data_IF_745381899631
#
_entry.id   IF_745381899631
#
_cell.length_a   1.000
_cell.length_b   1.000
_cell.length_c   1.000
_cell.angle_alpha   90.00
_cell.angle_beta   90.00
_cell.angle_gamma   90.00
#
_symmetry.space_group_name_H-M   'P 1'
#
loop_
_entity.id
_entity.type
_entity.pdbx_description
1 polymer ?
#
# COMPACT_ATOMS: atom_id res chain seq x y z
N UNK A 1 -6.15 8.98 23.69
CA UNK A 1 -5.66 8.77 24.63
C UNK A 1 -5.99 7.26 25.22
N UNK A 2 -5.33 5.98 24.40
CA UNK A 2 -6.00 4.75 24.94
C UNK A 2 -4.16 4.17 25.77
N UNK A 3 -4.56 3.40 26.90
CA UNK A 3 -3.44 3.40 27.67
C UNK A 3 -2.71 2.44 27.05
N UNK A 4 -1.60 2.33 26.71
CA UNK A 4 -1.29 0.95 25.90
C UNK A 4 -0.46 0.04 27.15
N UNK A 5 -1.60 -0.77 27.42
CA UNK A 5 -1.14 -2.13 27.96
C UNK A 5 -0.16 -3.23 26.95
N UNK A 6 0.73 -2.51 27.02
CA UNK A 6 1.75 -3.07 26.34
C UNK A 6 3.03 -3.43 27.31
N UNK A 7 2.79 -5.22 27.97
CA UNK A 7 4.05 -5.55 28.19
C UNK A 7 4.86 -5.61 27.56
N UNK A 8 6.35 -6.00 28.10
CA UNK A 8 7.66 -6.08 27.64
C UNK A 8 7.93 -7.40 27.40
N UNK A 9 7.98 -7.78 26.11
CA UNK A 9 7.79 -8.48 24.92
C UNK A 9 6.42 -9.09 24.61
N UNK A 10 5.73 -8.09 24.43
CA UNK A 10 4.68 -7.91 23.23
C UNK A 10 4.77 -7.91 21.50
N UNK A 11 4.32 -8.50 20.90
CA UNK A 11 4.90 -8.06 19.51
C UNK A 11 4.45 -6.72 19.38
N UNK A 12 4.80 -5.75 18.45
CA UNK A 12 4.09 -4.44 18.42
C UNK A 12 4.45 -4.10 16.63
N UNK A 13 3.50 -3.56 15.89
CA UNK A 13 3.57 -3.55 14.72
C UNK A 13 3.62 -1.92 14.27
N UNK A 14 4.65 -1.45 13.48
CA UNK A 14 4.59 -0.07 13.48
C UNK A 14 3.59 0.31 11.96
N UNK A 15 2.09 0.74 12.59
CA UNK A 15 1.17 0.76 11.56
C UNK A 15 1.31 2.29 10.80
N UNK A 16 2.77 2.85 10.26
CA UNK A 16 3.12 3.73 9.48
C UNK A 16 3.84 3.04 8.69
N UNK A 17 5.12 2.35 9.32
CA UNK A 17 5.65 0.98 8.18
C UNK A 17 5.09 -0.07 7.29
N UNK A 18 3.97 -0.57 8.20
CA UNK A 18 3.07 -1.58 7.43
C UNK A 18 2.38 -0.71 6.38
N UNK A 19 1.42 0.64 6.56
CA UNK A 19 1.13 1.35 5.86
C UNK A 19 1.97 1.35 4.26
N UNK A 20 3.07 1.60 4.42
CA UNK A 20 3.88 2.62 3.84
C UNK A 20 4.12 1.26 2.73
N UNK A 21 4.67 0.35 3.33
CA UNK A 21 4.98 -1.51 2.58
C UNK A 21 3.60 -1.96 1.80
N UNK A 22 2.47 -1.72 2.27
CA UNK A 22 1.21 -2.13 1.60
C UNK A 22 1.35 -1.34 0.18
N UNK A 23 1.26 0.20 0.32
CA UNK A 23 1.48 1.41 -1.06
C UNK A 23 2.27 0.80 -2.10
N UNK A 24 3.33 0.69 -1.45
CA UNK A 24 4.64 -0.11 -2.44
C UNK A 24 4.42 -1.38 -3.51
N UNK A 25 3.49 -2.09 -2.61
CA UNK A 25 3.47 -3.65 -3.37
C UNK A 25 2.64 -3.58 -3.98
N UNK A 26 1.46 -2.60 -3.81
CA UNK A 26 -0.19 -1.85 -4.53
C UNK A 26 0.41 -1.95 -5.69
N UNK A 27 1.36 -0.66 -5.83
CA UNK A 27 1.58 -0.35 -6.60
C UNK A 27 2.45 -1.10 -7.81
N UNK A 28 3.61 -1.45 -7.42
CA UNK A 28 4.67 -2.56 -8.40
C UNK A 28 3.65 -3.19 -8.98
N UNK A 29 2.57 -4.20 -7.67
CA UNK A 29 2.24 -5.14 -8.59
C UNK A 29 0.51 -4.41 -10.05
N UNK A 30 0.19 -3.29 -8.97
CA UNK A 30 -0.88 -2.23 -10.38
C UNK A 30 -0.04 -2.17 -11.31
N UNK A 31 1.02 -1.58 -11.43
CA UNK A 31 2.36 -1.25 -12.80
C UNK A 31 2.73 -2.02 -13.54
N UNK A 32 2.97 -3.14 -13.23
CA UNK A 32 3.31 -4.48 -13.47
C UNK A 32 2.02 -5.06 -14.65
N UNK A 33 1.34 -4.91 -13.95
CA UNK A 33 -0.22 -5.63 -14.61
C UNK A 33 -0.94 -3.95 -15.85
N UNK A 34 -0.55 -3.21 -15.45
CA UNK A 34 -1.56 -2.28 -16.31
C UNK A 34 -0.11 -2.10 -17.40
N UNK A 35 1.43 -2.01 -17.33
CA UNK A 35 2.40 -1.92 -18.42
C UNK A 35 2.29 -3.31 -19.27
N UNK A 36 2.09 -4.38 -18.94
CA UNK A 36 1.90 -5.50 -19.64
C UNK A 36 1.11 -5.74 -20.66
N UNK A 37 -0.01 -5.56 -19.54
CA UNK A 37 -1.78 -5.18 -20.62
C UNK A 37 -1.62 -4.10 -21.57
N UNK A 38 -0.81 -2.67 -21.71
CA UNK A 38 -0.78 -1.86 -22.58
C UNK A 38 0.59 -2.71 -23.91
N UNK A 39 1.23 -3.05 -23.20
CA UNK A 39 2.30 -3.05 -23.98
C UNK A 39 3.23 -4.87 -24.58
N UNK A 40 3.09 -5.47 -24.18
CA UNK A 40 3.55 -6.93 -23.50
C UNK A 40 4.89 -6.96 -23.92
N UNK A 41 5.67 -6.09 -23.30
CA UNK A 41 6.64 -5.61 -23.54
C UNK A 41 7.50 -5.88 -22.14
N UNK A 42 8.21 -6.88 -21.33
CA UNK A 42 9.16 -7.21 -20.26
C UNK A 42 9.67 -6.02 -19.49
N UNK A 43 10.59 -5.59 -20.54
CA UNK A 43 11.90 -4.37 -20.32
C UNK A 43 11.34 -3.47 -20.04
N UNK A 44 9.94 -2.92 -20.09
CA UNK A 44 9.58 -1.61 -20.30
C UNK A 44 8.70 -2.08 -19.31
N UNK A 45 8.16 -3.28 -18.78
CA UNK A 45 7.44 -3.13 -17.22
C UNK A 45 8.43 -3.38 -16.37
N UNK A 46 9.59 -3.80 -16.07
CA UNK A 46 10.63 -4.04 -15.27
C UNK A 46 11.00 -2.82 -15.00
N UNK A 47 10.94 -1.66 -15.62
CA UNK A 47 11.38 -0.09 -15.52
C UNK A 47 10.68 0.45 -14.89
N UNK A 48 9.28 0.40 -15.47
CA UNK A 48 8.15 1.21 -14.84
C UNK A 48 7.88 0.57 -13.44
N UNK A 49 7.83 -0.80 -13.15
CA UNK A 49 7.71 -1.80 -11.83
C UNK A 49 8.61 -0.50 -10.69
N UNK A 50 10.04 -0.88 -11.54
CA UNK A 50 10.70 0.18 -10.47
C UNK A 50 11.00 1.71 -10.29
N UNK A 51 10.18 2.86 -10.97
CA UNK A 51 9.93 3.71 -11.25
C UNK A 51 8.61 4.11 -10.61
N UNK A 52 7.78 3.18 -10.65
CA UNK A 52 6.61 2.97 -9.55
C UNK A 52 6.38 2.94 -8.36
N UNK A 53 7.20 1.96 -7.95
CA UNK A 53 7.40 1.72 -6.60
C UNK A 53 8.20 2.31 -5.74
N UNK A 54 9.14 3.62 -6.43
CA UNK A 54 9.22 5.30 -5.40
C UNK A 54 8.12 5.68 -5.73
N UNK A 55 6.87 5.71 -6.53
CA UNK A 55 5.47 6.49 -6.23
C UNK A 55 5.27 5.96 -5.58
N UNK A 56 4.95 4.85 -5.33
CA UNK A 56 3.51 4.06 -4.49
C UNK A 56 4.32 4.23 -2.84
N UNK A 57 5.88 4.40 -2.81
CA UNK A 57 6.64 4.86 -1.40
C UNK A 57 6.34 6.01 -1.02
N UNK A 58 6.05 7.23 -2.20
CA UNK A 58 5.51 8.73 -1.60
C UNK A 58 4.38 8.49 -1.29
N UNK A 59 3.58 7.79 -1.88
CA UNK A 59 2.12 7.94 -1.65
C UNK A 59 1.72 7.08 -0.44
N UNK A 60 2.27 6.20 0.08
CA UNK A 60 2.30 5.99 1.24
C UNK A 60 3.13 6.19 1.98
N UNK A 61 3.73 6.80 2.13
CA UNK A 61 4.03 8.16 2.97
C UNK A 61 3.40 9.39 3.41
N UNK A 62 2.56 9.93 2.67
CA UNK A 62 1.59 10.84 2.42
C UNK A 62 0.48 10.33 2.69
N UNK A 63 -0.34 8.64 2.93
CA UNK A 63 -0.87 8.39 3.20
C UNK A 63 -1.15 8.22 4.43
N UNK A 64 0.23 7.16 5.27
CA UNK A 64 0.39 6.99 6.45
C UNK A 64 0.77 8.37 7.68
N UNK A 65 1.33 9.56 6.83
CA UNK A 65 1.03 10.29 7.62
C UNK A 65 -0.26 11.12 7.87
N UNK A 66 -0.85 11.23 6.99
CA UNK A 66 -2.75 11.66 7.46
C UNK A 66 -3.18 10.56 8.30
N UNK A 67 -3.05 9.10 8.16
CA UNK A 67 -4.13 8.30 8.48
C UNK A 67 -2.90 8.48 9.91
N UNK A 68 -2.16 8.17 10.10
CA UNK A 68 -1.40 7.66 11.40
C UNK A 68 -0.08 8.57 11.40
N UNK A 69 -0.31 10.07 12.15
CA UNK A 69 0.56 11.14 12.15
C UNK A 69 1.47 10.88 13.23
N UNK A 70 2.39 10.57 13.09
CA UNK A 70 3.94 9.67 13.82
C UNK A 70 4.81 11.35 13.73
N UNK A 71 4.38 12.08 15.15
CA UNK A 71 5.56 12.82 15.03
C UNK A 71 6.53 12.23 15.70
N UNK A 72 7.83 12.90 16.04
CA UNK A 72 8.98 12.34 16.62
C UNK A 72 8.81 11.99 17.76
N UNK A 73 7.89 12.20 18.93
CA UNK A 73 7.91 11.32 20.28
C UNK A 73 6.57 10.11 20.20
N UNK A 74 5.81 10.25 19.25
CA UNK A 74 4.67 9.34 19.10
C UNK A 74 4.99 8.64 17.89
N UNK A 75 5.16 7.12 18.01
CA UNK A 75 4.90 6.19 17.33
C UNK A 75 3.86 5.64 17.36
N UNK A 76 2.69 5.49 16.61
CA UNK A 76 1.54 4.61 16.97
C UNK A 76 1.58 3.23 16.25
N UNK A 77 1.77 2.51 17.54
CA UNK A 77 2.05 0.92 17.44
C UNK A 77 0.54 0.34 17.67
N UNK A 78 0.42 -0.86 17.08
CA UNK A 78 -0.98 -1.93 17.59
C UNK A 78 0.46 -3.29 17.80
N UNK A 79 -0.52 -3.75 19.09
CA UNK A 79 -0.24 -5.01 19.24
C UNK A 79 -0.34 -6.05 18.29
N UNK A 80 -0.04 -7.21 18.16
CA UNK A 80 -0.17 -8.20 17.47
C UNK A 80 -1.40 -8.91 18.01
N UNK A 81 -2.64 -8.77 17.00
CA UNK A 81 -3.86 -9.94 17.48
C UNK A 81 -5.15 -9.31 16.96
N UNK A 82 -6.12 -10.06 17.14
CA UNK A 82 -7.68 -9.79 15.98
C UNK A 82 -7.57 -8.36 16.45
N UNK A 83 -7.98 -7.60 17.72
CA UNK A 83 -8.32 -6.45 18.00
C UNK A 83 -7.42 -5.38 17.08
N UNK A 84 -6.22 -5.61 16.46
CA UNK A 84 -5.08 -4.69 15.64
C UNK A 84 -5.68 -4.86 14.28
N UNK A 85 -6.84 -5.64 13.87
CA UNK A 85 -7.25 -5.65 12.57
C UNK A 85 -7.69 -5.06 11.69
N UNK A 86 -8.91 -4.28 12.71
CA UNK A 86 -9.43 -3.04 12.08
C UNK A 86 -8.86 -1.94 11.94
N UNK A 87 -7.69 -1.81 12.22
CA UNK A 87 -6.67 -0.81 12.39
C UNK A 87 -5.51 -0.98 10.74
N UNK A 88 -5.07 -1.87 11.00
CA UNK A 88 -4.36 -2.29 10.11
C UNK A 88 -4.68 -2.69 8.95
N UNK A 89 -6.59 -2.98 8.67
CA UNK A 89 -7.05 -2.96 7.31
C UNK A 89 -7.08 -1.46 7.03
N UNK A 90 -8.03 -0.71 7.71
CA UNK A 90 -8.20 0.72 7.32
C UNK A 90 -6.56 1.01 6.56
N UNK A 91 -5.55 1.30 7.59
CA UNK A 91 -4.24 1.58 6.68
C UNK A 91 -3.78 1.14 5.79
N UNK A 92 -3.90 -0.27 5.41
CA UNK A 92 -3.58 -1.43 4.49
C UNK A 92 -4.22 -1.18 3.06
N UNK A 93 -5.55 -1.23 3.41
CA UNK A 93 -6.63 -1.03 2.14
C UNK A 93 -6.65 0.44 1.51
N UNK A 94 -6.58 1.41 2.56
CA UNK A 94 -6.69 2.97 2.07
C UNK A 94 -5.77 3.18 1.21
N UNK A 95 -4.36 2.58 1.91
CA UNK A 95 -2.92 2.98 1.10
C UNK A 95 -2.67 2.39 0.03
N UNK A 96 -3.26 1.14 -0.13
CA UNK A 96 -3.13 0.19 -1.12
C UNK A 96 -4.17 0.50 -2.34
N UNK A 97 -5.22 1.13 -2.12
CA UNK A 97 -5.98 1.36 -2.88
C UNK A 97 -5.52 2.96 -3.66
N UNK A 98 -5.34 4.08 -2.82
CA UNK A 98 -4.78 5.03 -2.92
C UNK A 98 -3.32 5.26 -3.84
N UNK A 99 -2.52 3.83 -3.77
CA UNK A 99 -1.22 4.05 -4.36
C UNK A 99 -1.62 3.31 -5.97
N UNK A 100 -2.45 2.16 -5.98
CA UNK A 100 -3.07 1.84 -7.37
C UNK A 100 -3.82 2.41 -7.89
N UNK A 101 -4.38 3.48 -7.60
CA UNK A 101 -5.20 4.26 -8.24
C UNK A 101 -4.46 5.89 -8.60
N UNK A 102 -3.39 6.39 -8.25
CA UNK A 102 -2.48 7.47 -8.51
C UNK A 102 -1.49 6.44 -9.55
N UNK A 103 -0.60 5.31 -9.17
CA UNK A 103 0.47 4.44 -10.21
C UNK A 103 -0.56 3.89 -11.39
N UNK A 104 -2.03 3.32 -11.40
CA UNK A 104 -2.74 3.32 -13.01
C UNK A 104 -2.96 4.41 -13.65
N UNK A 105 -3.50 5.47 -13.28
CA UNK A 105 -3.66 6.40 -13.88
C UNK A 105 -2.64 7.14 -14.74
N UNK A 106 -1.59 6.89 -13.70
CA UNK A 106 0.11 8.14 -14.27
C UNK A 106 0.54 6.69 -15.43
N UNK A 107 0.45 5.40 -15.05
CA UNK A 107 0.88 4.00 -16.28
C UNK A 107 -0.20 4.60 -17.59
N UNK A 108 -1.40 4.91 -17.39
CA UNK A 108 -2.29 4.82 -18.65
C UNK A 108 -1.48 6.46 -19.31
N UNK A 109 -1.23 7.11 -18.52
CA UNK A 109 -1.60 8.40 -19.24
C UNK A 109 -0.14 8.42 -20.20
N UNK A 110 1.11 7.59 -19.34
CA UNK A 110 2.22 7.00 -19.96
C UNK A 110 2.56 6.47 -21.36
N UNK A 111 1.61 5.39 -20.74
CA UNK A 111 1.35 4.31 -22.13
C UNK A 111 0.51 4.98 -23.35
N UNK A 112 0.04 6.22 -23.10
CA UNK A 112 -1.03 6.61 -23.84
C UNK A 112 -2.51 5.43 -24.26
N UNK A 113 -2.58 4.90 -23.05
CA UNK A 113 -3.55 3.46 -23.30
C UNK A 113 -4.97 4.35 -22.29
N UNK A 114 -6.37 3.77 -22.86
CA UNK A 114 -7.42 3.79 -22.26
C UNK A 114 -7.60 4.04 -20.96
N UNK A 115 -7.70 4.53 -19.87
CA UNK A 115 -7.67 5.04 -18.59
C UNK A 115 -8.29 4.02 -17.79
N UNK A 116 -9.40 3.01 -18.03
CA UNK A 116 -10.76 2.57 -18.43
C UNK A 116 -9.82 1.20 -17.95
N UNK A 117 -8.96 0.59 -19.06
CA UNK A 117 -8.32 -0.44 -19.10
C UNK A 117 -7.27 -1.15 -17.65
N UNK A 118 -6.86 0.08 -17.54
CA UNK A 118 -5.98 0.12 -16.18
C UNK A 118 -6.60 0.21 -15.04
N UNK A 119 -7.44 0.63 -14.79
CA UNK A 119 -8.51 0.95 -14.01
C UNK A 119 -9.17 -0.04 -12.83
N UNK A 120 -9.65 -0.75 -13.36
CA UNK A 120 -10.52 -1.77 -13.02
C UNK A 120 -9.47 -3.13 -12.17
N UNK A 121 -8.31 -3.32 -12.51
CA UNK A 121 -7.37 -4.22 -12.05
C UNK A 121 -6.62 -3.85 -11.09
N UNK A 122 -6.51 -2.36 -11.54
CA UNK A 122 -5.47 -1.59 -10.56
C UNK A 122 -6.12 -1.43 -9.00
N UNK A 123 -7.40 -1.22 -9.08
CA UNK A 123 -8.41 -1.37 -8.21
C UNK A 123 -8.65 -2.25 -7.02
N UNK A 124 -9.32 -3.67 -8.14
CA UNK A 124 -8.77 -4.85 -7.33
C UNK A 124 -7.82 -5.55 -6.96
N UNK A 125 -6.57 -4.93 -7.79
CA UNK A 125 -5.22 -5.74 -6.89
C UNK A 125 -4.96 -4.30 -5.51
N UNK A 126 -5.46 -3.18 -5.64
CA UNK A 126 -5.01 -2.78 -4.39
C UNK A 126 -6.20 -3.11 -3.33
N UNK A 127 -7.30 -3.22 -3.25
CA UNK A 127 -7.86 -3.99 -2.31
C UNK A 127 -7.52 -5.80 -1.52
N UNK A 128 -7.28 -6.29 -2.95
CA UNK A 128 -6.69 -7.73 -2.52
C UNK A 128 -5.35 -7.45 -1.62
N UNK A 129 -4.48 -7.26 -2.24
CA UNK A 129 -2.96 -7.08 -1.66
C UNK A 129 -3.48 -5.77 -0.54
N UNK A 130 -4.54 -5.16 -0.08
CA UNK A 130 -4.43 -4.50 1.24
C UNK A 130 -5.32 -5.59 2.47
N UNK A 131 -6.26 -6.22 1.51
CA UNK A 131 -6.49 -7.18 2.66
C UNK A 131 -5.54 -8.62 2.95
N UNK A 132 -5.07 -8.96 2.29
CA UNK A 132 -3.57 -9.80 2.48
C UNK A 132 -2.61 -9.06 3.20
N UNK A 133 -2.53 -7.95 3.10
CA UNK A 133 -1.17 -7.41 4.32
C UNK A 133 -1.67 -6.74 5.27
N UNK A 134 -3.08 -6.65 5.32
CA UNK A 134 -3.72 -6.50 6.67
C UNK A 134 -3.68 -7.86 7.72
N UNK A 135 -4.34 -9.53 7.05
CA UNK A 135 -4.48 -10.43 7.13
C UNK A 135 -2.72 -11.01 7.85
N UNK A 136 -2.04 -10.84 6.86
CA UNK A 136 -0.54 -11.57 7.65
C UNK A 136 -0.30 -10.01 8.52
N UNK A 137 -0.46 -9.47 8.78
CA UNK A 137 -0.75 -8.11 10.01
C UNK A 137 -0.56 -8.48 11.28
N UNK A 138 -1.97 -9.10 11.07
CA UNK A 138 -2.60 -9.54 12.23
C UNK A 138 -1.94 -10.51 12.83
N UNK A 139 -1.83 -11.65 11.54
CA UNK A 139 -1.25 -13.08 12.25
C UNK A 139 0.43 -13.08 12.69
N UNK A 140 1.31 -12.36 12.14
CA UNK A 140 2.84 -11.77 12.70
C UNK A 140 2.48 -11.18 14.29
#
# INVERSE_FOLDING_TARGET
>A
MTETGLNPGDRVIELAGFTRSAAVIAAVISSGVVVWMAKHKAGLTAVCVIGCAIIGYAVGFVVARVLFPATGENVIVTKVGASSLPLTLKGGVLAAIAASLVVSTLCSIVMKSGIVVGLWPSLGIGLVVGIVWACLSSLL
#
